data_IF_055765933556
#
_entry.id   IF_055765933556
#
_cell.length_a   1.000
_cell.length_b   1.000
_cell.length_c   1.000
_cell.angle_alpha   90.00
_cell.angle_beta   90.00
_cell.angle_gamma   90.00
#
_symmetry.space_group_name_H-M   'P 1'
#
loop_
_entity.id
_entity.type
_entity.pdbx_description
1 polymer ?
#
# COMPACT_ATOMS: atom_id res chain seq x y z
N UNK A 1 23.45 1.04 -4.62
CA UNK A 1 24.93 0.84 -5.02
C UNK A 1 24.60 -0.01 -6.23
N UNK A 2 24.69 0.84 -7.57
CA UNK A 2 24.94 0.34 -8.51
C UNK A 2 26.12 -1.17 -8.43
N UNK A 3 26.08 -2.23 -9.03
CA UNK A 3 26.93 -3.10 -9.22
C UNK A 3 27.87 -2.45 -10.74
N UNK A 4 28.97 -2.85 -10.81
CA UNK A 4 29.99 -2.63 -12.04
C UNK A 4 29.16 -3.31 -13.19
N UNK A 5 29.47 -3.55 -14.34
CA UNK A 5 29.25 -4.13 -15.57
C UNK A 5 29.90 -4.84 -15.54
N UNK A 6 31.25 -5.07 -14.91
CA UNK A 6 32.00 -6.41 -15.05
C UNK A 6 31.26 -7.30 -14.10
N UNK A 7 31.25 -6.80 -12.83
CA UNK A 7 30.70 -7.47 -11.79
C UNK A 7 29.15 -8.25 -12.04
N UNK A 8 28.48 -7.48 -13.14
CA UNK A 8 26.93 -7.80 -13.40
C UNK A 8 26.94 -8.91 -14.37
N UNK A 9 28.39 -9.59 -15.05
CA UNK A 9 28.45 -10.28 -16.20
C UNK A 9 29.18 -11.38 -15.54
N UNK A 10 29.70 -11.43 -14.74
CA UNK A 10 30.42 -12.18 -13.91
C UNK A 10 29.36 -13.35 -12.77
N UNK A 11 28.47 -12.15 -12.32
CA UNK A 11 27.45 -13.19 -11.54
C UNK A 11 25.94 -13.55 -12.24
N UNK A 12 25.95 -13.04 -13.57
CA UNK A 12 24.85 -13.31 -14.57
C UNK A 12 24.72 -14.72 -14.55
N UNK A 13 25.84 -15.90 -14.78
CA UNK A 13 25.47 -17.23 -14.92
C UNK A 13 24.80 -17.65 -13.74
N UNK A 14 25.53 -17.02 -12.39
CA UNK A 14 25.54 -18.35 -10.76
C UNK A 14 23.53 -17.42 -10.38
N UNK A 15 23.15 -15.78 -11.10
CA UNK A 15 22.23 -15.48 -10.97
C UNK A 15 21.29 -16.51 -12.07
N UNK A 16 21.16 -17.14 -12.86
CA UNK A 16 20.62 -17.87 -13.86
C UNK A 16 20.43 -19.29 -12.99
N UNK A 17 21.63 -19.98 -12.42
CA UNK A 17 21.21 -21.16 -11.37
C UNK A 17 20.37 -20.99 -10.82
N UNK A 18 20.69 -19.76 -9.78
CA UNK A 18 20.15 -19.77 -8.79
C UNK A 18 18.41 -18.90 -9.28
N UNK A 19 17.95 -18.56 -10.07
CA UNK A 19 16.41 -18.67 -10.64
C UNK A 19 16.12 -20.01 -11.14
N UNK A 20 16.69 -21.39 -11.79
CA UNK A 20 16.73 -22.08 -12.30
C UNK A 20 16.42 -23.01 -11.11
N UNK A 21 16.96 -22.88 -9.69
CA UNK A 21 16.81 -23.83 -8.90
C UNK A 21 16.55 -23.50 -7.25
N UNK A 22 15.66 -22.04 -7.23
CA UNK A 22 14.86 -21.52 -6.33
C UNK A 22 13.69 -21.99 -6.78
N UNK A 23 12.88 -22.87 -6.21
CA UNK A 23 11.50 -22.98 -6.01
C UNK A 23 10.37 -22.54 -4.87
N UNK A 24 9.48 -22.16 -5.29
CA UNK A 24 8.73 -21.44 -4.80
C UNK A 24 7.37 -21.55 -4.40
N UNK A 25 6.77 -22.22 -3.91
CA UNK A 25 5.81 -22.77 -3.44
C UNK A 25 4.71 -22.67 -2.74
N UNK A 26 3.44 -21.96 -3.10
CA UNK A 26 2.61 -21.26 -2.10
C UNK A 26 2.09 -22.13 -1.71
N UNK A 27 1.97 -22.39 0.04
CA UNK A 27 0.77 -23.82 0.54
C UNK A 27 -1.12 -23.09 0.45
N UNK A 28 -1.68 -23.98 -0.40
CA UNK A 28 -2.92 -23.41 -0.45
C UNK A 28 -3.79 -23.48 0.34
N UNK A 29 -4.63 -22.32 0.76
CA UNK A 29 -5.56 -22.03 1.76
C UNK A 29 -5.15 -21.60 2.65
N UNK A 30 -3.37 -21.00 2.35
CA UNK A 30 -2.78 -20.66 3.75
C UNK A 30 -1.79 -19.60 3.09
N UNK A 31 -1.57 -18.30 4.28
CA UNK A 31 -0.47 -17.55 3.37
C UNK A 31 0.97 -17.44 3.75
N UNK A 32 1.34 -19.34 3.76
CA UNK A 32 2.33 -19.81 3.70
C UNK A 32 3.08 -19.90 2.58
N UNK A 33 4.36 -19.60 2.12
CA UNK A 33 5.07 -20.23 1.12
C UNK A 33 6.10 -20.59 1.60
N UNK A 34 6.44 -22.05 0.65
CA UNK A 34 7.60 -22.82 1.01
C UNK A 34 8.76 -22.40 -0.32
N UNK A 35 9.98 -22.52 0.35
CA UNK A 35 11.11 -21.95 -0.39
C UNK A 35 11.98 -22.76 -0.45
N UNK A 36 11.83 -23.34 -1.48
CA UNK A 36 13.56 -24.28 -1.50
C UNK A 36 14.32 -24.01 -2.36
N UNK A 37 15.63 -24.52 -2.14
CA UNK A 37 16.73 -24.56 -3.33
C UNK A 37 17.70 -26.16 -3.00
N UNK A 38 18.01 -26.39 -4.36
CA UNK A 38 19.14 -27.44 -4.19
C UNK A 38 20.57 -27.05 -4.91
N UNK A 39 21.39 -27.93 -3.68
CA UNK A 39 22.72 -27.61 -4.09
C UNK A 39 23.29 -28.63 -3.75
N UNK A 40 24.89 -28.75 -4.79
CA UNK A 40 25.75 -30.14 -4.10
C UNK A 40 26.29 -29.67 -2.65
N UNK A 41 26.12 -28.57 -2.57
CA UNK A 41 27.11 -27.57 -1.33
C UNK A 41 25.67 -27.39 -0.13
N UNK A 42 25.46 -28.11 0.86
CA UNK A 42 24.79 -28.15 1.64
C UNK A 42 24.46 -26.55 2.39
N UNK A 43 25.86 -26.07 2.90
CA UNK A 43 26.16 -24.36 3.03
C UNK A 43 25.74 -23.62 2.54
N UNK A 44 26.10 -23.48 0.71
CA UNK A 44 25.41 -22.33 -0.02
C UNK A 44 23.92 -22.52 -0.41
N UNK A 45 23.32 -23.69 -0.30
CA UNK A 45 21.84 -24.19 -0.31
C UNK A 45 21.19 -23.44 1.32
N UNK A 46 21.74 -23.40 2.27
CA UNK A 46 21.30 -22.88 3.34
C UNK A 46 21.41 -21.28 3.37
N UNK A 47 22.80 -20.89 2.44
CA UNK A 47 22.65 -19.16 2.24
C UNK A 47 21.91 -18.69 1.30
N UNK A 48 21.55 -19.28 0.68
CA UNK A 48 20.44 -18.98 -0.84
C UNK A 48 19.19 -18.91 0.30
N UNK A 49 18.51 -20.14 0.61
CA UNK A 49 17.25 -19.65 1.39
C UNK A 49 17.05 -18.91 2.45
N UNK A 50 17.98 -18.87 3.39
CA UNK A 50 18.02 -17.83 4.73
C UNK A 50 18.43 -15.91 4.01
N UNK A 51 19.16 -16.02 2.95
CA UNK A 51 19.07 -14.41 2.19
C UNK A 51 17.79 -14.50 1.58
N UNK A 52 17.05 -15.85 0.95
CA UNK A 52 16.01 -15.15 -0.13
C UNK A 52 14.64 -14.22 1.41
N UNK A 53 14.89 -15.84 2.26
CA UNK A 53 13.25 -15.93 3.47
C UNK A 53 14.14 -13.81 3.83
N UNK A 54 14.73 -13.58 4.05
CA UNK A 54 15.50 -12.21 5.11
C UNK A 54 14.92 -10.96 4.18
N UNK A 55 15.37 -11.18 3.00
CA UNK A 55 14.84 -10.50 1.87
C UNK A 55 13.85 -10.47 1.63
N UNK A 56 13.01 -11.02 1.75
CA UNK A 56 11.50 -11.36 1.43
C UNK A 56 10.77 -10.53 2.28
N UNK A 57 11.32 -10.94 3.89
CA UNK A 57 10.52 -10.39 5.31
C UNK A 57 10.87 -8.70 4.70
N UNK A 58 12.32 -8.58 4.56
CA UNK A 58 12.73 -6.99 4.96
C UNK A 58 11.71 -6.01 3.60
N UNK A 59 11.56 -6.66 2.17
CA UNK A 59 10.89 -5.94 1.41
C UNK A 59 9.48 -6.15 1.88
N UNK A 60 9.18 -7.14 2.34
CA UNK A 60 7.35 -7.08 3.08
C UNK A 60 7.30 -5.80 4.21
N UNK A 61 8.11 -5.54 4.92
CA UNK A 61 8.45 -4.59 6.03
C UNK A 61 9.01 -3.33 5.31
N UNK A 62 9.35 -2.69 4.56
CA UNK A 62 9.61 -1.75 3.44
C UNK A 62 8.57 -1.35 3.00
N UNK A 63 7.77 -2.76 2.34
CA UNK A 63 6.48 -2.04 1.38
C UNK A 63 5.21 -1.54 2.69
N UNK A 64 5.66 -2.53 3.51
CA UNK A 64 4.09 -1.81 5.03
C UNK A 64 4.62 -0.27 4.97
N UNK A 65 5.66 -0.53 5.41
CA UNK A 65 5.96 0.73 6.18
C UNK A 65 5.43 2.07 4.98
N UNK A 66 6.00 1.76 4.31
CA UNK A 66 5.95 2.80 2.97
C UNK A 66 4.68 3.23 2.64
N UNK A 67 3.60 2.36 2.41
CA UNK A 67 2.07 2.45 1.93
C UNK A 67 1.77 2.94 3.22
N UNK A 68 1.86 2.71 4.37
CA UNK A 68 1.07 3.28 6.12
C UNK A 68 2.07 4.96 5.88
N UNK A 69 2.79 5.10 5.31
CA UNK A 69 3.32 7.01 5.35
C UNK A 69 2.83 7.20 4.04
N UNK A 70 2.55 6.78 3.27
CA UNK A 70 1.98 7.73 2.21
C UNK A 70 0.21 7.90 2.44
N UNK A 71 -0.28 6.93 2.92
CA UNK A 71 -1.65 6.72 3.87
C UNK A 71 -1.90 8.04 5.13
N UNK A 72 -0.83 8.08 5.67
CA UNK A 72 -0.56 8.98 6.73
C UNK A 72 -0.53 10.52 5.90
N UNK A 73 0.13 10.68 5.13
CA UNK A 73 0.36 11.98 4.32
C UNK A 73 -1.22 12.45 3.32
N UNK A 74 -1.40 11.74 3.16
CA UNK A 74 -2.31 11.37 2.24
C UNK A 74 -3.82 11.84 3.56
N UNK A 75 -3.96 11.52 4.55
CA UNK A 75 -4.72 11.72 5.65
C UNK A 75 -4.47 13.15 6.60
N UNK A 76 -3.12 13.47 6.62
CA UNK A 76 -3.25 14.86 6.65
C UNK A 76 -3.72 15.90 5.55
N UNK A 77 -3.30 15.66 4.40
CA UNK A 77 -3.90 16.50 2.89
C UNK A 77 -5.04 16.75 3.31
N UNK A 78 -6.07 15.47 3.35
CA UNK A 78 -7.48 15.55 3.14
C UNK A 78 -8.46 16.50 4.23
N UNK A 79 -7.13 16.28 5.70
CA UNK A 79 -7.91 17.00 6.56
C UNK A 79 -7.38 18.45 6.49
N UNK A 80 -6.56 18.53 6.10
CA UNK A 80 -6.12 20.35 5.80
C UNK A 80 -7.29 21.04 4.68
N UNK A 81 -7.73 19.92 3.52
CA UNK A 81 -8.48 20.26 2.94
C UNK A 81 -9.97 20.65 3.36
N UNK A 82 -10.49 19.86 4.23
CA UNK A 82 -11.46 19.87 4.78
C UNK A 82 -11.46 20.91 5.41
N UNK A 83 -10.67 21.15 6.50
CA UNK A 83 -10.77 22.89 7.27
C UNK A 83 -11.11 23.82 6.86
N UNK A 84 -10.34 23.82 5.12
CA UNK A 84 -10.54 24.79 4.58
C UNK A 84 -11.92 25.13 3.60
N UNK A 85 -12.29 23.88 3.31
CA UNK A 85 -14.09 23.85 2.99
C UNK A 85 -14.89 24.33 4.03
N UNK A 86 -14.90 24.07 4.91
CA UNK A 86 -15.67 24.70 6.32
C UNK A 86 -14.94 25.91 6.33
N UNK A 87 -14.23 26.56 6.57
CA UNK A 87 -13.83 27.82 7.02
C UNK A 87 -14.62 28.58 5.47
N UNK A 88 -14.54 28.17 4.35
CA UNK A 88 -14.81 28.90 3.06
C UNK A 88 -16.41 28.72 3.24
N UNK A 89 -16.94 27.62 3.64
CA UNK A 89 -19.09 27.80 3.91
C UNK A 89 -18.93 28.51 5.21
N UNK A 90 -17.97 28.90 6.04
CA UNK A 90 -18.37 29.64 7.11
C UNK A 90 -18.26 31.28 6.75
N UNK A 91 -17.67 31.60 6.09
CA UNK A 91 -17.04 32.84 5.42
C UNK A 91 -18.40 33.29 4.31
N UNK A 92 -18.76 32.18 3.31
CA UNK A 92 -19.36 32.32 2.10
C UNK A 92 -21.40 32.64 3.14
N UNK A 93 -21.43 31.89 3.94
CA UNK A 93 -22.55 32.29 5.01
C UNK A 93 -22.44 33.45 5.70
N UNK A 94 -21.92 33.99 6.51
CA UNK A 94 -21.26 34.92 6.91
C UNK A 94 -21.93 36.33 6.04
N UNK A 95 -20.94 36.35 4.74
CA UNK A 95 -21.02 37.57 3.66
C UNK A 95 -22.59 37.35 2.98
N UNK A 96 -23.42 36.32 3.14
CA UNK A 96 -24.76 36.54 2.45
C UNK A 96 -25.71 37.25 3.23
N UNK A 97 -25.09 36.26 4.77
CA UNK A 97 -26.22 37.03 5.64
C UNK A 97 -25.72 38.58 5.95
N UNK A 98 -24.83 38.86 5.61
CA UNK A 98 -24.25 41.07 5.70
C UNK A 98 -25.13 40.85 4.68
N UNK A 99 -24.75 40.64 3.68
CA UNK A 99 -25.46 41.00 2.16
C UNK A 99 -26.80 41.43 1.58
N UNK A 100 -27.75 40.26 2.36
CA UNK A 100 -28.80 40.56 2.29
C UNK A 100 -30.41 40.67 3.60
N UNK A 101 -28.98 41.36 4.43
CA UNK A 101 -29.88 41.51 5.96
C UNK A 101 -30.72 40.73 6.62
N UNK A 102 -30.67 39.78 6.22
CA UNK A 102 -31.54 39.06 6.63
C UNK A 102 -31.29 38.41 8.37
N UNK A 103 -31.60 39.77 9.37
CA UNK A 103 -31.72 38.67 10.76
C UNK A 103 -32.39 37.62 11.24
N UNK A 104 -33.06 37.44 10.39
CA UNK A 104 -34.63 36.45 10.66
C UNK A 104 -34.43 35.03 9.95
N UNK A 105 -33.69 34.14 10.24
CA UNK A 105 -34.01 32.53 10.32
C UNK A 105 -32.92 31.65 10.28
N UNK A 106 -32.48 32.16 11.79
CA UNK A 106 -30.98 31.46 12.36
C UNK A 106 -30.75 30.22 12.24
N UNK A 107 -31.92 29.50 11.81
CA UNK A 107 -31.75 28.22 12.37
C UNK A 107 -31.80 27.15 10.63
N UNK A 108 -32.00 27.77 9.73
CA UNK A 108 -32.32 27.21 8.27
C UNK A 108 -30.61 27.59 7.76
N UNK A 109 -29.82 28.43 7.95
CA UNK A 109 -28.40 28.24 6.88
C UNK A 109 -27.62 27.91 7.75
N UNK A 110 -27.69 27.93 9.37
CA UNK A 110 -26.73 27.27 10.35
C UNK A 110 -26.87 25.49 9.82
N UNK A 111 -28.01 24.91 9.75
CA UNK A 111 -28.95 23.59 9.37
C UNK A 111 -28.11 23.31 8.08
N UNK A 112 -27.88 24.20 6.48
CA UNK A 112 -27.00 23.60 5.98
C UNK A 112 -25.71 23.52 5.83
N UNK A 113 -25.27 24.77 6.15
CA UNK A 113 -23.72 24.28 6.94
C UNK A 113 -23.26 23.20 7.86
N UNK A 114 -23.93 23.18 8.29
CA UNK A 114 -23.95 21.54 9.36
C UNK A 114 -23.87 20.50 8.90
N UNK A 115 -25.23 20.24 7.84
CA UNK A 115 -25.34 18.88 6.86
C UNK A 115 -24.38 18.74 6.13
N UNK A 116 -23.66 20.05 5.26
CA UNK A 116 -22.82 19.65 4.45
C UNK A 116 -21.42 19.43 4.89
N UNK A 117 -20.89 19.71 6.57
CA UNK A 117 -19.70 19.51 7.08
C UNK A 117 -20.40 18.44 7.28
N UNK A 118 -21.36 17.54 7.86
CA UNK A 118 -21.37 16.30 8.24
C UNK A 118 -21.49 15.32 6.93
N UNK A 119 -21.99 15.50 5.59
CA UNK A 119 -21.88 14.53 4.85
C UNK A 119 -20.28 14.73 4.27
N UNK A 120 -19.38 15.95 4.18
CA UNK A 120 -18.18 15.95 3.96
C UNK A 120 -17.03 14.76 5.12
N UNK A 121 -17.65 15.13 6.38
CA UNK A 121 -17.01 14.03 7.60
C UNK A 121 -17.52 12.58 7.35
N UNK A 122 -18.73 11.87 6.72
CA UNK A 122 -19.18 10.68 6.37
C UNK A 122 -17.98 10.16 5.24
N UNK A 123 -18.02 10.90 4.11
CA UNK A 123 -17.64 10.74 2.77
C UNK A 123 -16.20 10.44 3.49
N UNK A 124 -15.15 11.36 3.99
CA UNK A 124 -14.18 11.35 4.70
C UNK A 124 -13.82 10.17 5.01
N UNK A 125 -14.63 9.78 6.47
CA UNK A 125 -14.49 8.61 6.82
C UNK A 125 -14.43 7.50 6.16
N UNK A 126 -15.53 7.38 5.18
CA UNK A 126 -15.76 5.91 4.28
C UNK A 126 -13.99 5.84 3.15
N UNK A 127 -13.69 6.93 3.13
CA UNK A 127 -12.37 7.03 2.06
C UNK A 127 -11.34 6.27 2.99
N UNK A 128 -11.23 6.73 4.27
CA UNK A 128 -10.23 6.59 5.13
C UNK A 128 -10.63 5.09 5.42
N UNK A 129 -11.85 4.31 5.70
CA UNK A 129 -11.94 2.98 5.90
C UNK A 129 -11.27 2.10 4.67
N UNK A 130 -12.05 2.79 3.30
CA UNK A 130 -11.29 1.64 2.11
C UNK A 130 -10.03 1.85 2.06
N UNK A 131 -9.49 2.81 2.38
CA UNK A 131 -7.54 3.06 2.31
C UNK A 131 -6.72 2.11 3.01
N UNK A 132 -7.55 2.00 4.09
CA UNK A 132 -6.62 1.46 5.63
C UNK A 132 -7.49 -0.40 4.79
N UNK A 133 -8.67 -0.67 4.51
CA UNK A 133 -8.54 -1.82 4.10
C UNK A 133 -7.70 -2.16 2.94
N UNK A 134 -7.44 -1.25 1.77
CA UNK A 134 -6.83 -1.54 0.89
C UNK A 134 -5.17 -1.65 1.22
N UNK A 135 -4.94 -0.72 1.78
CA UNK A 135 -3.04 -0.96 2.36
C UNK A 135 -2.93 -2.60 3.32
N UNK A 136 -4.24 -3.31 4.09
CA UNK A 136 -4.05 -4.14 4.28
C UNK A 136 -4.03 -5.45 3.14
N UNK A 137 -5.09 -5.27 2.23
CA UNK A 137 -4.90 -6.05 1.40
C UNK A 137 -4.10 -6.32 0.36
N UNK A 138 -3.40 -5.32 -0.06
CA UNK A 138 -2.23 -5.00 -0.66
C UNK A 138 -1.01 -5.38 -0.32
N UNK A 139 -1.24 -5.73 1.10
CA UNK A 139 0.15 -6.00 2.21
C UNK A 139 0.19 -7.59 2.48
N UNK A 140 -1.13 -8.12 1.28
CA UNK A 140 -0.83 -9.94 1.32
C UNK A 140 0.21 -10.31 0.77
N UNK A 141 0.86 -10.93 0.52
CA UNK A 141 2.06 -12.02 0.00
C UNK A 141 1.37 -11.64 -1.27
N UNK A 142 2.36 -11.27 -2.21
CA UNK A 142 1.81 -11.21 -3.63
C UNK A 142 1.72 -12.84 -4.53
N UNK A 143 0.48 -13.36 -4.74
CA UNK A 143 0.18 -14.66 -4.98
C UNK A 143 1.13 -14.70 -5.89
N UNK A 144 2.25 -16.08 -5.97
CA UNK A 144 2.67 -16.14 -7.42
C UNK A 144 2.34 -16.63 -8.43
N UNK A 145 2.66 -15.45 -9.49
CA UNK A 145 2.22 -15.74 -10.60
C UNK A 145 1.99 -17.08 -11.00
N UNK A 146 0.26 -17.36 -11.46
CA UNK A 146 0.23 -18.93 -11.50
C UNK A 146 1.38 -19.18 -12.95
N UNK A 147 1.38 -17.73 -13.64
CA UNK A 147 2.76 -18.87 -14.63
C UNK A 147 4.02 -19.27 -13.89
N UNK A 148 4.28 -19.06 -13.29
CA UNK A 148 5.25 -19.47 -12.65
C UNK A 148 4.95 -21.28 -12.26
N UNK A 149 3.71 -21.54 -12.00
CA UNK A 149 3.90 -22.70 -11.23
C UNK A 149 3.20 -23.31 -13.03
N UNK A 150 3.13 -22.96 -14.06
CA UNK A 150 2.97 -23.59 -15.47
C UNK A 150 3.98 -24.67 -16.35
N UNK A 151 5.34 -24.06 -15.41
CA UNK A 151 6.40 -24.15 -16.33
C UNK A 151 7.31 -25.44 -15.88
N UNK A 152 6.68 -26.66 -15.03
CA UNK A 152 7.51 -27.16 -14.66
C UNK A 152 6.61 -28.74 -14.81
N UNK A 153 5.34 -29.31 -15.49
CA UNK A 153 4.72 -30.04 -16.16
C UNK A 153 5.03 -30.15 -17.19
N UNK A 154 6.23 -30.06 -17.83
CA UNK A 154 6.22 -30.67 -19.01
C UNK A 154 7.90 -31.09 -19.42
N UNK A 155 8.21 -32.80 -19.57
CA UNK A 155 8.98 -33.47 -19.82
C UNK A 155 10.20 -34.05 -18.94
#
# INVERSE_FOLDING_TARGET
MERTPEESHRLAPYVAILKNKLEVEAIDDTRIMKVSFEHTDPALAQAVVNTAAKNFRDRNYERKTDRFKDTSGWLDRSTRELKSKVQQAEQAMADYTQRNGIFTSEGKETLIVEKLTNLYNLAMRAETERMLKQSLFEGGPARPDRAIARSLFRH
#
